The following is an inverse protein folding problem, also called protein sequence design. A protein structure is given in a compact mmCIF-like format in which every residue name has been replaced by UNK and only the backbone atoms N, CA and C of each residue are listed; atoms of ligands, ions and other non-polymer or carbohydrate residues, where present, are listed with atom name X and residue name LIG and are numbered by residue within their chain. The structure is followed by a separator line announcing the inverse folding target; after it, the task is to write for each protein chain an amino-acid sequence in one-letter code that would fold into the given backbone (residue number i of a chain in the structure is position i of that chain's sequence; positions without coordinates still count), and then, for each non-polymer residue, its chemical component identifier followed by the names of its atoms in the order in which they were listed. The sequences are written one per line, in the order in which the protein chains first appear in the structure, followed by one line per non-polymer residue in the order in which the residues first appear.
data_IF_896070430229
#
_entry.id   IF_896070430229
#
_cell.length_a   1.000
_cell.length_b   1.000
_cell.length_c   1.000
_cell.angle_alpha   90.00
_cell.angle_beta   90.00
_cell.angle_gamma   90.00
#
_symmetry.space_group_name_H-M   'P 1'
#
loop_
_entity.id
_entity.type
_entity.pdbx_description
1 polymer ?
#
# COMPACT_ATOMS: atom_id res chain seq x y z
N UNK A 1 49.50 7.79 57.17
CA UNK A 1 48.88 8.17 56.40
C UNK A 1 47.84 7.13 55.80
N UNK A 2 46.82 6.54 56.54
CA UNK A 2 45.07 6.91 56.28
C UNK A 2 44.65 6.85 54.62
N UNK A 3 43.83 5.87 54.45
CA UNK A 3 43.01 5.09 54.65
C UNK A 3 42.10 6.02 53.08
N UNK A 4 41.51 5.48 52.50
CA UNK A 4 40.29 5.62 52.19
C UNK A 4 39.40 4.07 51.15
N UNK A 5 38.54 3.94 51.88
CA UNK A 5 38.11 2.73 51.37
C UNK A 5 36.57 3.26 50.38
N UNK A 6 36.10 2.27 49.34
CA UNK A 6 35.05 2.30 48.39
C UNK A 6 34.03 3.15 48.59
N UNK A 7 33.13 3.80 47.88
CA UNK A 7 31.49 3.55 47.42
C UNK A 7 31.56 4.64 45.63
N UNK A 8 30.92 3.75 45.40
CA UNK A 8 30.50 4.80 43.67
C UNK A 8 29.54 4.12 42.70
N UNK A 9 28.37 3.71 43.06
CA UNK A 9 27.11 3.80 42.68
C UNK A 9 27.14 3.38 40.99
N UNK A 10 26.45 1.72 40.76
CA UNK A 10 25.57 1.32 39.57
C UNK A 10 24.53 2.52 39.41
N UNK A 11 24.62 3.37 38.11
CA UNK A 11 23.14 3.49 36.97
C UNK A 11 23.63 3.61 35.60
N UNK A 12 22.76 2.71 35.06
CA UNK A 12 21.64 2.33 34.59
C UNK A 12 21.16 2.19 33.65
N UNK A 13 19.33 1.61 33.28
CA UNK A 13 19.35 1.58 32.14
C UNK A 13 19.76 0.12 30.84
N UNK A 14 19.10 -0.95 30.87
CA UNK A 14 19.30 -1.83 30.06
C UNK A 14 17.87 -1.48 28.99
N UNK A 15 18.15 -1.33 27.72
CA UNK A 15 17.32 -0.84 26.81
C UNK A 15 16.46 -2.57 26.37
N UNK A 16 15.35 -2.68 26.86
CA UNK A 16 14.81 -3.51 26.74
C UNK A 16 14.30 -3.33 25.66
N UNK A 17 14.00 -3.24 24.85
CA UNK A 17 12.49 -2.50 23.62
C UNK A 17 11.87 -4.28 23.94
N UNK A 18 11.03 -4.34 24.24
CA UNK A 18 9.81 -4.80 23.99
C UNK A 18 9.22 -4.47 22.63
N UNK A 19 8.70 -5.28 21.54
CA UNK A 19 8.39 -4.96 20.74
C UNK A 19 6.67 -5.21 21.11
N UNK A 20 6.02 -4.21 21.13
CA UNK A 20 4.85 -3.99 21.60
C UNK A 20 3.94 -4.52 20.63
N UNK A 21 3.09 -5.38 21.33
CA UNK A 21 2.37 -6.50 20.22
C UNK A 21 0.64 -5.33 20.67
N UNK A 22 0.38 -5.28 19.13
CA UNK A 22 -0.51 -3.82 18.88
C UNK A 22 -1.51 -5.10 18.79
N UNK A 23 -2.44 -5.30 19.62
CA UNK A 23 -3.65 -6.01 19.90
C UNK A 23 -4.45 -4.61 18.99
N UNK A 24 -4.63 -4.19 18.24
CA UNK A 24 -5.59 -3.32 17.89
C UNK A 24 -7.18 -3.45 17.68
N UNK A 25 -7.60 -2.85 19.05
CA UNK A 25 -9.25 -2.63 18.86
C UNK A 25 -9.57 -1.53 17.93
N UNK A 26 -9.99 -2.51 16.90
CA UNK A 26 -10.74 -0.52 15.49
C UNK A 26 -11.42 -0.20 15.98
N UNK A 27 -11.12 1.35 15.55
CA UNK A 27 -12.09 2.84 16.40
C UNK A 27 -13.60 2.54 15.52
N UNK A 28 -14.53 2.84 16.24
CA UNK A 28 -15.77 2.69 16.71
C UNK A 28 -16.79 3.17 15.20
N UNK A 29 -16.05 3.47 13.90
CA UNK A 29 -16.38 3.77 12.58
C UNK A 29 -16.03 2.25 11.66
N UNK A 30 -15.84 2.11 11.81
CA UNK A 30 -15.28 0.88 11.13
C UNK A 30 -15.28 -0.49 11.88
N UNK A 31 -16.10 -0.53 12.58
CA UNK A 31 -16.32 -2.10 13.37
C UNK A 31 -16.57 -2.59 12.41
N UNK A 32 -16.23 -3.84 12.49
CA UNK A 32 -16.16 -5.28 11.38
C UNK A 32 -15.80 -5.14 10.24
N UNK A 33 -15.10 -4.40 9.72
CA UNK A 33 -14.13 -4.17 8.36
C UNK A 33 -12.83 -4.47 8.76
N UNK A 34 -12.10 -5.15 7.55
CA UNK A 34 -10.45 -5.12 7.85
C UNK A 34 -10.11 -5.28 6.07
N UNK A 35 -9.11 -4.68 5.90
CA UNK A 35 -8.61 -4.29 4.58
C UNK A 35 -7.26 -5.09 4.63
N UNK A 36 -7.15 -6.54 4.00
CA UNK A 36 -6.00 -6.71 3.75
C UNK A 36 -5.10 -6.21 2.58
N UNK A 37 -3.82 -5.84 3.24
CA UNK A 37 -2.60 -5.57 1.98
C UNK A 37 -1.64 -5.84 2.25
N UNK A 38 -0.36 -6.06 0.78
CA UNK A 38 0.77 -6.69 1.06
C UNK A 38 1.67 -6.03 1.65
N UNK A 39 1.70 -4.91 1.86
CA UNK A 39 2.93 -3.87 2.07
C UNK A 39 2.41 -2.71 2.45
N UNK A 40 3.24 -2.08 3.75
CA UNK A 40 3.07 -0.66 4.18
C UNK A 40 3.08 0.75 3.21
N UNK A 41 3.56 0.32 1.64
CA UNK A 41 3.68 1.06 0.54
C UNK A 41 2.23 1.58 0.35
N UNK A 42 1.63 0.30 0.23
CA UNK A 42 -0.30 -0.18 -0.51
C UNK A 42 -0.78 0.72 -0.07
N UNK A 43 -0.59 0.72 1.92
CA UNK A 43 -1.56 1.48 2.08
C UNK A 43 -1.61 3.21 2.11
N UNK A 44 -0.44 3.17 2.04
CA UNK A 44 0.13 4.86 1.61
C UNK A 44 -0.21 5.57 0.03
N UNK A 45 -0.16 4.38 -1.20
CA UNK A 45 -1.11 4.67 -2.12
C UNK A 45 -2.33 4.72 -1.95
N UNK A 46 -3.23 3.89 -1.76
CA UNK A 46 -4.61 3.71 -1.20
C UNK A 46 -5.47 4.79 -0.38
N UNK A 47 -4.28 5.77 0.65
CA UNK A 47 -5.13 6.89 0.83
C UNK A 47 -4.84 7.99 0.38
N UNK A 48 -3.43 7.91 -0.54
CA UNK A 48 -3.02 9.49 -1.08
C UNK A 48 -4.28 9.21 -2.63
N UNK A 49 -4.62 8.25 -2.98
CA UNK A 49 -5.90 7.87 -4.16
C UNK A 49 -7.31 8.18 -3.17
N UNK A 50 -7.41 7.46 -2.38
CA UNK A 50 -8.25 8.14 -1.40
C UNK A 50 -8.86 9.30 -1.30
N UNK A 51 -7.53 10.00 -0.54
CA UNK A 51 -7.85 11.65 -0.20
C UNK A 51 -8.32 12.39 -1.89
N UNK A 52 -7.89 11.75 -2.44
CA UNK A 52 -8.72 12.74 -4.21
C UNK A 52 -10.28 12.49 -4.48
N UNK A 53 -10.53 11.63 -3.48
CA UNK A 53 -12.05 10.77 -4.05
C UNK A 53 -13.05 11.67 -2.63
N UNK A 54 -12.38 11.24 -1.48
CA UNK A 54 -13.37 11.38 0.10
C UNK A 54 -11.92 11.53 0.81
N UNK A 55 -11.77 12.68 1.62
CA UNK A 55 -10.85 12.73 2.72
C UNK A 55 -11.03 11.96 3.97
N UNK A 56 -12.58 11.63 3.45
CA UNK A 56 -13.07 11.00 4.88
C UNK A 56 -12.78 9.03 4.95
N UNK A 57 -12.73 8.72 3.56
CA UNK A 57 -12.05 7.65 3.47
C UNK A 57 -10.81 7.07 3.33
N UNK A 58 -10.00 8.30 3.17
CA UNK A 58 -8.51 8.35 3.25
C UNK A 58 -8.05 8.11 5.17
N UNK A 59 -8.70 8.54 5.61
CA UNK A 59 -8.42 8.78 7.60
C UNK A 59 -9.14 6.99 7.56
N UNK A 60 -9.73 6.57 7.38
CA UNK A 60 -10.33 5.50 8.00
C UNK A 60 -9.49 3.99 6.89
N UNK A 61 -9.20 4.06 5.97
CA UNK A 61 -8.33 3.38 5.12
C UNK A 61 -6.93 3.01 6.63
N UNK A 62 -6.32 3.98 7.24
CA UNK A 62 -5.46 3.88 7.94
C UNK A 62 -5.83 3.18 8.84
N UNK A 63 -6.98 3.10 9.45
CA UNK A 63 -7.91 2.24 11.05
C UNK A 63 -8.20 1.04 10.36
N UNK A 64 -8.21 0.45 9.20
CA UNK A 64 -9.23 -1.15 9.03
C UNK A 64 -8.07 -1.55 8.30
N UNK A 65 -6.62 -0.99 7.44
CA UNK A 65 -5.66 -1.68 7.00
C UNK A 65 -5.06 -2.86 7.77
N UNK A 66 -4.22 -3.78 7.26
CA UNK A 66 -3.63 -4.92 7.62
C UNK A 66 -2.83 -5.14 7.42
N UNK A 67 -1.21 -5.04 7.56
CA UNK A 67 -0.70 -5.23 6.19
C UNK A 67 -0.27 -7.12 6.46
N UNK A 68 -0.07 -7.57 5.38
CA UNK A 68 0.78 -9.21 5.30
C UNK A 68 1.75 -9.47 5.40
N UNK A 69 2.58 -9.20 4.84
CA UNK A 69 4.10 -8.76 4.63
C UNK A 69 4.35 -9.62 3.38
N UNK A 70 3.75 -9.28 2.13
CA UNK A 70 3.58 -9.65 0.76
C UNK A 70 2.36 -10.60 0.47
N UNK A 71 2.36 -11.35 -0.97
CA UNK A 71 1.26 -12.30 -0.91
C UNK A 71 0.91 -13.08 0.22
N UNK A 72 0.06 -13.10 0.75
CA UNK A 72 -0.13 -14.18 2.36
C UNK A 72 -2.17 -14.33 2.04
N UNK A 73 -2.78 -14.82 1.09
CA UNK A 73 -3.90 -14.78 1.40
C UNK A 73 -4.39 -16.01 2.37
N UNK A 74 -3.38 -16.78 2.81
CA UNK A 74 -4.02 -17.56 3.84
C UNK A 74 -3.84 -17.09 5.21
N UNK A 75 -2.73 -16.26 5.62
CA UNK A 75 -2.97 -15.55 6.78
C UNK A 75 -3.98 -14.50 6.89
N UNK A 76 -4.72 -13.79 5.75
CA UNK A 76 -5.50 -13.30 5.39
C UNK A 76 -6.56 -13.77 6.52
N UNK A 77 -7.20 -15.05 5.46
CA UNK A 77 -8.29 -15.63 5.82
C UNK A 77 -8.39 -16.23 7.38
N UNK A 78 -7.00 -16.91 7.78
CA UNK A 78 -6.82 -17.00 9.59
C UNK A 78 -7.19 -15.50 10.12
N UNK A 79 -6.45 -14.71 10.10
CA UNK A 79 -6.81 -13.52 10.64
C UNK A 79 -8.82 -12.85 10.73
N UNK A 80 -9.09 -13.18 9.57
CA UNK A 80 -10.08 -12.49 9.56
C UNK A 80 -11.35 -13.91 10.27
N UNK A 81 -11.02 -15.48 10.49
CA UNK A 81 -11.71 -16.59 10.99
C UNK A 81 -11.61 -15.19 12.46
N UNK A 82 -10.65 -15.20 13.33
CA UNK A 82 -10.34 -14.64 14.14
C UNK A 82 -11.66 -12.90 14.36
N UNK A 83 -11.56 -12.81 13.45
CA UNK A 83 -11.97 -11.32 13.75
C UNK A 83 -13.63 -11.59 13.57
N UNK A 84 -14.14 -12.90 12.55
CA UNK A 84 -15.75 -13.62 13.18
C UNK A 84 -15.70 -14.06 14.09
N UNK A 85 -14.80 -14.41 14.82
CA UNK A 85 -15.29 -14.90 16.08
C UNK A 85 -15.64 -13.76 17.12
N UNK A 86 -15.26 -12.93 17.21
CA UNK A 86 -15.73 -11.38 18.11
C UNK A 86 -16.85 -10.94 17.18
N UNK A 87 -17.03 -10.62 15.89
CA UNK A 87 -18.00 -10.51 14.93
C UNK A 87 -18.24 -10.61 14.13
N UNK A 88 -19.40 -11.77 14.14
CA UNK A 88 -19.83 -12.85 13.25
C UNK A 88 -20.19 -11.75 12.02
N UNK A 89 -20.75 -11.19 11.82
CA UNK A 89 -20.97 -9.95 10.67
C UNK A 89 -19.97 -9.13 9.91
N UNK A 90 -18.62 -9.31 10.74
CA UNK A 90 -17.41 -9.02 10.27
C UNK A 90 -17.70 -9.16 8.66
N UNK A 91 -17.10 -8.01 8.14
CA UNK A 91 -16.74 -8.29 6.55
C UNK A 91 -15.05 -8.16 6.73
N UNK A 92 -14.57 -8.46 5.08
CA UNK A 92 -12.78 -7.81 5.03
C UNK A 92 -13.03 -8.16 3.31
N UNK A 93 -12.32 -7.53 3.20
CA UNK A 93 -11.31 -7.07 1.87
C UNK A 93 -9.53 -7.49 1.54
N UNK A 94 -9.55 -8.48 0.78
CA UNK A 94 -7.97 -8.91 0.62
C UNK A 94 -7.66 -8.49 -0.86
N UNK A 95 -6.64 -7.65 -0.96
CA UNK A 95 -6.39 -6.86 -2.17
C UNK A 95 -4.39 -7.49 -2.18
N UNK A 96 -4.49 -8.10 -3.49
CA UNK A 96 -2.91 -8.97 -4.30
C UNK A 96 -2.98 -8.37 -5.41
N UNK A 97 -1.45 -8.21 -5.59
CA UNK A 97 -1.11 -8.07 -6.88
C UNK A 97 -1.41 -9.15 -8.14
N UNK A 98 -1.44 -8.90 -9.02
CA UNK A 98 -1.36 -9.95 -10.32
C UNK A 98 -0.97 -11.16 -10.41
N UNK A 99 0.01 -10.29 -10.19
CA UNK A 99 1.56 -11.53 -10.50
C UNK A 99 2.14 -12.15 -11.48
N UNK A 100 2.37 -11.98 -12.71
CA UNK A 100 2.72 -12.68 -13.84
C UNK A 100 4.09 -13.72 -13.55
N UNK A 101 3.77 -14.99 -13.60
CA UNK A 101 4.72 -15.86 -14.09
C UNK A 101 5.63 -17.03 -12.81
N UNK A 102 5.00 -18.37 -13.23
CA UNK A 102 5.46 -19.47 -12.25
C UNK A 102 5.21 -20.06 -11.23
N UNK A 103 5.14 -19.35 -10.28
CA UNK A 103 4.80 -19.54 -8.74
C UNK A 103 3.39 -19.80 -8.86
N UNK A 104 2.62 -21.26 -8.16
CA UNK A 104 1.30 -21.29 -8.05
C UNK A 104 0.81 -20.16 -6.93
N UNK A 105 -0.20 -19.33 -7.37
CA UNK A 105 -0.87 -18.40 -6.80
C UNK A 105 -1.50 -19.33 -5.28
N UNK A 106 -1.04 -19.23 -3.82
CA UNK A 106 -1.42 -19.35 -2.85
C UNK A 106 -3.13 -19.31 -3.43
N UNK A 107 -3.95 -20.13 -3.15
CA UNK A 107 -5.55 -20.69 -3.78
C UNK A 107 -6.31 -20.04 -2.85
N UNK A 108 -7.03 -18.86 -3.24
CA UNK A 108 -7.65 -18.04 -2.22
C UNK A 108 -8.53 -19.20 -1.60
N UNK A 109 -8.30 -18.74 -0.14
CA UNK A 109 -9.12 -19.86 1.05
C UNK A 109 -10.83 -19.43 0.67
N UNK A 110 -11.80 -19.89 0.57
CA UNK A 110 -13.09 -19.48 0.90
C UNK A 110 -13.56 -19.27 1.83
N UNK A 111 -13.52 -17.69 2.66
CA UNK A 111 -13.88 -17.83 3.94
C UNK A 111 -15.48 -16.92 3.93
N UNK A 112 -16.62 -17.21 3.85
CA UNK A 112 -17.61 -16.13 4.17
C UNK A 112 -17.27 -15.09 4.42
N UNK A 113 -17.16 -13.64 3.88
CA UNK A 113 -17.10 -12.45 4.73
C UNK A 113 -16.22 -12.13 4.07
N UNK A 114 -15.29 -12.67 3.80
CA UNK A 114 -13.67 -12.42 2.95
C UNK A 114 -13.51 -12.24 1.65
N UNK A 115 -13.80 -11.04 0.61
CA UNK A 115 -13.43 -10.90 -0.24
C UNK A 115 -11.99 -10.59 -0.80
N UNK A 116 -11.73 -11.18 -1.94
CA UNK A 116 -10.40 -11.22 -3.00
C UNK A 116 -10.17 -10.05 -3.88
N UNK A 117 -9.72 -9.18 -4.43
CA UNK A 117 -9.66 -7.88 -5.04
C UNK A 117 -8.01 -8.34 -5.67
N UNK A 118 -8.01 -8.95 -7.01
CA UNK A 118 -6.64 -8.83 -7.62
C UNK A 118 -6.90 -7.66 -8.81
N UNK A 119 -5.61 -6.95 -8.49
CA UNK A 119 -5.00 -5.72 -9.49
C UNK A 119 -5.65 -6.36 -11.03
N UNK A 120 -6.18 -5.37 -11.91
CA UNK A 120 -6.40 -5.73 -13.44
C UNK A 120 -4.60 -5.45 -14.14
N UNK A 121 -3.71 -4.50 -13.44
CA UNK A 121 -2.71 -4.30 -13.68
C UNK A 121 -1.88 -5.47 -12.79
N UNK A 122 -0.35 -5.05 -13.30
CA UNK A 122 0.49 -6.58 -12.39
C UNK A 122 0.50 -5.90 -10.92
N UNK A 123 0.99 -4.73 -10.78
CA UNK A 123 1.21 -4.05 -9.39
C UNK A 123 0.70 -3.31 -9.14
N UNK A 124 0.09 -2.28 -7.90
CA UNK A 124 -0.65 -1.46 -7.50
C UNK A 124 0.28 -0.12 -7.92
N UNK A 125 1.61 -0.32 -8.27
CA UNK A 125 2.54 0.43 -9.05
C UNK A 125 2.32 0.88 -10.44
N UNK A 126 2.12 -0.10 -10.86
CA UNK A 126 1.80 0.06 -12.06
C UNK A 126 0.69 0.98 -12.70
N UNK A 127 0.19 1.63 -11.72
CA UNK A 127 -1.34 2.37 -11.93
C UNK A 127 -0.48 3.88 -11.96
N UNK A 128 0.79 4.18 -11.04
CA UNK A 128 1.73 5.46 -11.14
C UNK A 128 2.03 5.76 -12.46
N UNK A 129 2.39 4.93 -13.04
CA UNK A 129 2.50 5.14 -14.97
C UNK A 129 1.58 6.07 -15.41
N UNK A 130 1.49 7.68 -14.85
CA UNK A 130 1.06 8.59 -15.45
C UNK A 130 1.75 9.88 -15.65
N UNK A 131 2.07 10.08 -16.84
CA UNK A 131 3.40 11.05 -17.39
C UNK A 131 2.61 12.48 -16.77
N UNK A 132 1.68 13.21 -16.67
CA UNK A 132 1.29 14.27 -15.72
C UNK A 132 1.44 14.25 -14.49
N UNK A 133 1.31 12.54 -13.60
CA UNK A 133 1.10 13.11 -12.20
C UNK A 133 2.58 12.79 -12.10
N UNK A 134 3.38 12.23 -12.95
CA UNK A 134 4.89 11.89 -12.38
C UNK A 134 5.61 13.18 -12.51
N UNK A 135 5.45 14.29 -13.84
CA UNK A 135 6.04 15.84 -13.26
C UNK A 135 5.38 16.42 -12.43
N UNK A 136 4.50 16.68 -11.91
CA UNK A 136 3.90 17.48 -10.61
C UNK A 136 4.42 16.59 -9.49
N UNK A 137 4.64 15.67 -9.83
CA UNK A 137 5.54 15.12 -8.05
C UNK A 137 6.79 15.40 -8.01
N UNK A 138 7.06 15.93 -8.99
CA UNK A 138 8.93 16.41 -9.20
C UNK A 138 8.94 17.60 -9.39
N UNK A 139 7.85 18.64 -9.96
CA UNK A 139 7.62 19.91 -10.15
C UNK A 139 8.51 20.20 -11.62
N UNK A 140 8.43 19.79 -12.38
CA UNK A 140 8.88 19.00 -14.27
C UNK A 140 8.04 20.34 -14.60
N UNK A 141 8.71 20.98 -15.89
CA UNK A 141 7.58 21.36 -17.16
C UNK A 141 6.89 20.66 -17.04
N UNK A 142 5.88 20.78 -17.77
CA UNK A 142 4.64 20.07 -18.38
C UNK A 142 4.97 19.62 -19.86
N UNK A 143 6.10 19.93 -20.42
CA UNK A 143 6.91 19.52 -21.84
C UNK A 143 8.32 19.48 -21.39
N UNK A 144 8.58 18.18 -20.20
CA UNK A 144 9.39 17.77 -19.95
C UNK A 144 9.97 16.13 -20.84
N UNK A 145 10.87 16.80 -21.81
CA UNK A 145 10.89 15.48 -23.13
C UNK A 145 11.89 14.10 -22.13
N UNK A 146 12.32 14.55 -20.56
CA UNK A 146 12.80 12.99 -20.39
C UNK A 146 11.97 12.24 -19.55
N UNK A 147 10.19 12.98 -19.34
CA UNK A 147 9.29 12.13 -18.69
C UNK A 147 8.70 11.04 -20.34
N UNK A 148 8.57 11.96 -21.52
CA UNK A 148 7.92 11.80 -22.65
C UNK A 148 9.00 10.60 -23.39
N UNK A 149 10.11 11.22 -23.33
CA UNK A 149 11.24 9.65 -23.89
C UNK A 149 10.98 8.27 -23.07
N UNK A 150 10.81 8.43 -21.25
CA UNK A 150 10.73 7.17 -20.42
C UNK A 150 9.71 6.59 -21.06
N UNK A 151 8.77 7.19 -21.42
CA UNK A 151 7.00 6.48 -21.89
C UNK A 151 7.47 6.24 -22.68
N UNK A 152 8.06 6.64 -24.01
CA UNK A 152 8.18 5.64 -25.47
C UNK A 152 9.42 4.86 -25.51
N UNK A 153 10.66 4.85 -24.76
CA UNK A 153 11.33 4.03 -24.57
C UNK A 153 11.50 2.80 -24.02
N UNK A 154 11.22 2.82 -22.64
CA UNK A 154 11.30 1.62 -21.66
C UNK A 154 10.10 1.33 -21.51
N UNK A 155 8.62 2.13 -21.72
CA UNK A 155 7.78 1.18 -21.73
C UNK A 155 7.05 0.79 -22.99
N UNK A 156 6.22 -0.57 -23.19
CA UNK A 156 5.96 -1.29 -23.95
C UNK A 156 4.33 -0.16 -24.61
N UNK A 157 3.80 -0.35 -25.81
CA UNK A 157 3.31 -0.03 -26.19
C UNK A 157 1.89 -0.14 -25.85
N UNK A 158 0.62 0.59 -25.67
CA UNK A 158 -0.51 0.05 -25.24
C UNK A 158 -0.83 -0.87 -23.81
N UNK A 159 -2.25 -0.51 -23.60
CA UNK A 159 -2.55 -0.61 -22.16
C UNK A 159 -2.13 -2.62 -21.48
N UNK A 160 -2.88 -3.04 -22.38
CA UNK A 160 -2.74 -4.49 -22.06
C UNK A 160 -0.93 -4.64 -21.63
N UNK A 161 -0.10 -4.39 -22.56
CA UNK A 161 1.52 -5.05 -22.08
C UNK A 161 1.68 -3.88 -21.12
N UNK A 162 1.20 -2.44 -20.91
CA UNK A 162 1.75 -1.45 -20.24
C UNK A 162 1.06 -2.07 -18.69
N UNK A 163 0.23 -2.93 -18.23
CA UNK A 163 -0.72 -3.06 -17.23
C UNK A 163 0.50 -4.84 -16.99
N UNK A 164 1.00 -5.41 -18.09
CA UNK A 164 1.69 -6.90 -17.56
C UNK A 164 3.30 -6.18 -17.04
N UNK A 165 3.36 -4.69 -17.16
CA UNK A 165 4.82 -4.55 -16.77
C UNK A 165 5.34 -4.55 -14.95
N UNK A 166 6.11 -4.92 -14.54
CA UNK A 166 6.41 -4.79 -13.10
C UNK A 166 7.13 -3.12 -12.59
N UNK A 167 6.18 -2.69 -12.21
CA UNK A 167 6.31 -1.71 -12.20
C UNK A 167 7.16 -1.15 -10.80
N UNK A 168 7.70 -2.10 -9.74
CA UNK A 168 8.51 -2.01 -8.78
C UNK A 168 9.57 -1.59 -9.27
N UNK A 169 10.36 -2.06 -9.70
CA UNK A 169 12.22 -1.69 -10.30
C UNK A 169 11.82 -0.46 -10.77
N UNK A 170 10.78 -0.10 -11.19
CA UNK A 170 10.97 1.19 -11.92
C UNK A 170 10.98 2.71 -10.73
N UNK A 171 10.31 2.67 -9.65
CA UNK A 171 10.49 3.57 -8.68
C UNK A 171 11.39 2.90 -7.58
N UNK A 172 12.09 2.08 -7.50
CA UNK A 172 13.26 0.74 -6.68
C UNK A 172 14.46 2.86 -6.50
N UNK A 173 14.84 2.75 -5.20
CA UNK A 173 16.00 3.59 -5.80
C UNK A 173 16.82 3.27 -6.73
N UNK A 174 17.63 4.16 -7.25
CA UNK A 174 18.30 3.97 -8.67
C UNK A 174 17.89 2.99 -9.84
N UNK A 175 16.22 3.04 -9.26
CA UNK A 175 15.49 2.52 -10.58
C UNK A 175 15.55 3.43 -11.68
N UNK A 176 14.95 2.88 -13.00
CA UNK A 176 15.46 3.71 -14.15
C UNK A 176 14.16 4.99 -14.03
N UNK A 177 13.27 5.56 -13.52
CA UNK A 177 12.85 6.69 -13.64
C UNK A 177 13.71 7.59 -12.82
N UNK A 178 14.52 7.31 -11.62
CA UNK A 178 15.60 7.75 -11.19
C UNK A 178 16.44 8.48 -11.96
N UNK A 179 16.99 7.45 -12.39
CA UNK A 179 18.37 7.45 -12.88
C UNK A 179 18.07 8.02 -14.80
N UNK A 180 16.86 8.23 -15.08
CA UNK A 180 16.91 8.73 -16.09
C UNK A 180 16.45 11.05 -15.57
N UNK A 181 15.74 11.13 -14.93
CA UNK A 181 15.21 12.05 -13.93
C UNK A 181 16.21 12.71 -13.32
N UNK A 182 17.16 12.01 -12.65
CA UNK A 182 18.18 12.63 -11.95
C UNK A 182 17.97 12.86 -10.30
N UNK A 183 16.49 12.18 -10.50
CA UNK A 183 15.62 12.62 -8.81
C UNK A 183 14.89 11.48 -8.50
N UNK A 184 14.99 11.09 -7.22
CA UNK A 184 14.19 10.00 -6.23
C UNK A 184 12.62 10.02 -7.00
N UNK A 185 12.01 9.09 -7.47
CA UNK A 185 10.42 9.27 -7.68
C UNK A 185 10.08 8.46 -6.64
N UNK A 186 9.55 9.23 -5.72
CA UNK A 186 8.68 8.42 -4.52
C UNK A 186 7.08 8.17 -4.95
N UNK A 187 6.82 6.42 -5.25
CA UNK A 187 5.30 6.07 -5.39
C UNK A 187 3.99 7.41 -4.80
N UNK A 188 4.12 7.80 -3.58
CA UNK A 188 3.01 8.25 -3.22
C UNK A 188 2.95 9.37 -3.43
N UNK A 189 4.54 10.05 -3.44
CA UNK A 189 4.32 11.29 -4.53
C UNK A 189 3.25 11.47 -5.92
N UNK A 190 3.84 10.78 -6.78
CA UNK A 190 3.26 10.24 -7.84
C UNK A 190 1.48 10.00 -7.64
N UNK A 191 0.94 9.29 -6.73
CA UNK A 191 -0.68 8.85 -5.94
C UNK A 191 -1.09 10.55 -5.43
N UNK A 192 -0.05 11.33 -4.92
CA UNK A 192 -0.75 12.51 -4.34
C UNK A 192 -0.55 13.45 -5.43
N UNK A 193 -0.05 13.07 -6.32
CA UNK A 193 0.21 14.66 -8.09
C UNK A 193 -0.87 14.16 -8.77
N UNK A 194 -1.49 13.03 -8.40
CA UNK A 194 -2.33 12.70 -9.71
C UNK A 194 -3.94 13.13 -9.44
N UNK A 195 -4.30 13.41 -10.17
CA UNK A 195 -5.58 14.28 -10.39
C UNK A 195 -6.88 13.22 -10.68
N UNK A 196 -8.02 13.71 -10.12
CA UNK A 196 -9.04 12.88 -9.92
C UNK A 196 -9.46 12.03 -10.90
N UNK A 197 -9.38 12.72 -12.08
CA UNK A 197 -9.76 11.75 -13.49
C UNK A 197 -8.28 11.26 -13.93
N UNK A 198 -7.56 11.36 -12.98
CA UNK A 198 -6.47 10.10 -14.08
C UNK A 198 -6.25 9.08 -13.03
N UNK A 199 -7.11 8.96 -12.21
CA UNK A 199 -7.21 7.50 -10.60
C UNK A 199 -8.17 6.87 -12.08
N UNK A 200 -7.14 5.23 -12.15
CA UNK A 200 -7.82 4.23 -12.93
C UNK A 200 -8.86 3.67 -12.31
N UNK A 201 -9.31 3.15 -13.39
CA UNK A 201 -11.42 2.25 -12.75
C UNK A 201 -11.10 1.34 -11.84
N UNK A 202 -9.72 0.36 -11.87
CA UNK A 202 -9.77 -0.44 -10.88
C UNK A 202 -9.55 -0.02 -9.63
N UNK A 203 -8.56 1.14 -9.24
CA UNK A 203 -8.16 2.01 -8.23
C UNK A 203 -9.44 2.37 -7.55
N UNK A 204 -10.44 3.07 -8.41
CA UNK A 204 -12.19 3.38 -8.11
C UNK A 204 -12.76 2.04 -7.59
N UNK A 205 -12.51 1.32 -8.26
CA UNK A 205 -13.54 0.04 -7.98
C UNK A 205 -13.20 -0.19 -6.87
N UNK A 206 -12.06 -0.50 -5.85
CA UNK A 206 -11.21 -0.74 -4.84
C UNK A 206 -11.75 -0.09 -3.92
N UNK A 207 -11.49 1.65 -4.25
CA UNK A 207 -12.00 2.65 -3.09
C UNK A 207 -13.15 2.57 -2.94
N UNK A 208 -14.15 2.02 -3.19
CA UNK A 208 -15.86 1.75 -3.90
C UNK A 208 -15.93 0.42 -2.91
N UNK A 209 -15.34 -0.50 -3.00
CA UNK A 209 -15.72 -1.63 -1.98
C UNK A 209 -15.52 -1.05 -0.66
N UNK A 210 -13.98 -0.71 -0.75
CA UNK A 210 -13.83 -0.33 0.63
C UNK A 210 -14.93 1.06 1.35
N UNK A 211 -15.35 1.67 0.77
CA UNK A 211 -16.38 2.43 1.54
C UNK A 211 -17.78 1.88 1.79
N UNK A 212 -18.02 1.06 0.77
CA UNK A 212 -19.81 -0.01 1.02
C UNK A 212 -19.19 -0.72 2.29
N UNK A 213 -17.69 -0.86 2.49
CA UNK A 213 -17.41 -2.41 3.13
C UNK A 213 -17.22 -1.69 5.04
N UNK A 214 -16.60 0.08 4.74
CA UNK A 214 -16.53 0.26 5.90
C UNK A 214 -17.84 1.57 6.35
N UNK A 215 -19.22 1.35 5.39
CA UNK A 215 -20.31 1.95 6.00
C UNK A 215 -20.72 3.38 5.66
N UNK A 216 -19.48 3.84 4.67
CA UNK A 216 -19.81 5.17 4.12
C UNK A 216 -21.01 5.23 2.98
N UNK A 217 -21.63 5.85 3.08
CA UNK A 217 -22.93 6.00 1.74
C UNK A 217 -21.99 7.25 0.80
#
# INVERSE_FOLDING_TARGET
MSSFRANGRANGRANGRTHGRTNGSLPSRARGFALYVEGPRDVGLLQAWAQRVSPALAETLSEVAVILGGCQPARAAEHFRTLRERDADARALCVLDRDTEGAPRPRAVEEPGLEYFTWGRRHIESYLLVPGAIRRSLRLPDDDARVERFFREALPAGETALGAIDAKPLFAVQGELQRLLGRPVRPVHVARAMFAGEIHADVRALLARVRTGVGHE
#
